data_IF_111159825282
#
_entry.id   IF_111159825282
#
_cell.length_a   1.000
_cell.length_b   1.000
_cell.length_c   1.000
_cell.angle_alpha   90.00
_cell.angle_beta   90.00
_cell.angle_gamma   90.00
#
_symmetry.space_group_name_H-M   'P 1'
#
loop_
_entity.id
_entity.type
_entity.pdbx_description
1 polymer ?
#
# COMPACT_ATOMS: atom_id res chain seq x y z
N UNK A 1 6.92 16.82 -7.80
CA UNK A 1 6.91 15.51 -8.10
C UNK A 1 5.25 14.72 -8.05
N UNK A 2 5.35 14.41 -9.23
CA UNK A 2 3.96 13.72 -8.69
C UNK A 2 4.12 12.61 -9.09
N UNK A 3 3.00 12.10 -8.01
CA UNK A 3 3.41 10.56 -7.35
C UNK A 3 2.08 9.75 -6.96
N UNK A 4 2.17 8.47 -7.41
CA UNK A 4 0.99 7.46 -7.05
C UNK A 4 1.36 6.64 -6.51
N UNK A 5 0.53 5.54 -5.57
CA UNK A 5 0.43 4.98 -4.65
C UNK A 5 -0.39 3.98 -4.95
N UNK A 6 -0.05 2.54 -4.79
CA UNK A 6 -1.33 1.54 -5.68
C UNK A 6 -1.32 -0.12 -4.76
N UNK A 7 -2.42 -0.14 -4.19
CA UNK A 7 -2.77 -1.39 -3.50
C UNK A 7 -3.22 -1.37 -1.89
N UNK A 8 -2.48 -2.23 -1.19
CA UNK A 8 -2.92 -2.43 -0.08
C UNK A 8 -3.28 -1.47 0.88
N UNK A 9 -4.30 -1.31 1.51
CA UNK A 9 -4.79 -0.53 2.77
C UNK A 9 -5.52 -1.60 4.00
N UNK A 10 -5.02 -1.05 4.86
CA UNK A 10 -6.22 -1.87 6.15
C UNK A 10 -6.64 -1.01 7.13
N UNK A 11 -7.62 -1.50 7.98
CA UNK A 11 -7.80 -1.05 9.28
C UNK A 11 -7.00 -1.52 10.22
N UNK A 12 -6.29 -1.21 10.63
CA UNK A 12 -5.23 -1.59 12.03
C UNK A 12 -6.06 -1.50 13.46
N UNK A 13 -6.58 -2.70 13.58
CA UNK A 13 -7.65 -2.59 14.67
C UNK A 13 -7.00 -3.09 16.43
N UNK A 14 -6.73 -2.26 17.48
CA UNK A 14 -6.11 -2.48 18.57
C UNK A 14 -7.35 -3.14 19.71
N UNK A 15 -7.31 -4.64 19.38
CA UNK A 15 -7.85 -4.89 20.43
C UNK A 15 -7.97 -5.10 21.90
N UNK A 16 -6.92 -4.24 22.60
CA UNK A 16 -6.96 -4.35 23.89
C UNK A 16 -7.85 -2.68 23.82
N UNK A 17 -7.46 -1.95 23.02
CA UNK A 17 -8.09 -0.44 23.48
C UNK A 17 -9.22 -0.53 22.80
N UNK A 18 -9.49 -0.29 21.90
CA UNK A 18 -10.40 -0.88 20.68
C UNK A 18 -10.02 0.01 19.78
N UNK A 19 -8.75 1.15 19.94
CA UNK A 19 -8.32 1.89 18.50
C UNK A 19 -8.35 1.23 16.95
N UNK A 20 -8.84 1.88 16.63
CA UNK A 20 -8.55 1.69 15.20
C UNK A 20 -7.96 2.81 14.06
N UNK A 21 -6.78 2.45 13.37
CA UNK A 21 -6.13 3.40 12.05
C UNK A 21 -6.32 3.08 10.95
N UNK A 22 -6.20 4.19 9.70
CA UNK A 22 -5.75 3.15 8.21
C UNK A 22 -4.52 3.17 8.84
N UNK A 23 -4.41 1.95 7.89
CA UNK A 23 -2.52 1.03 7.61
C UNK A 23 -2.66 0.63 6.17
N UNK A 24 -1.71 0.36 6.07
CA UNK A 24 -1.56 -0.33 4.63
C UNK A 24 -0.03 0.77 4.24
N UNK A 25 0.85 -0.02 3.38
CA UNK A 25 2.26 0.28 3.22
C UNK A 25 2.01 1.09 1.96
N UNK A 26 1.22 1.29 0.78
CA UNK A 26 1.07 1.85 0.03
C UNK A 26 0.48 3.60 0.43
N UNK A 27 -0.90 3.40 0.92
CA UNK A 27 -1.24 4.48 1.81
C UNK A 27 -0.92 5.23 2.29
N UNK A 28 0.09 4.60 3.39
CA UNK A 28 0.74 5.48 4.33
C UNK A 28 1.89 6.25 3.33
N UNK A 29 2.44 5.53 2.94
CA UNK A 29 3.63 6.19 2.02
C UNK A 29 3.20 7.51 0.84
N UNK A 30 1.72 7.57 0.51
CA UNK A 30 0.73 8.53 0.12
C UNK A 30 0.74 9.65 1.01
N UNK A 31 0.09 9.33 1.69
CA UNK A 31 0.52 10.54 3.03
C UNK A 31 1.63 11.54 3.67
N UNK A 32 2.44 10.37 3.32
CA UNK A 32 3.69 10.96 3.85
C UNK A 32 4.74 12.06 2.83
N UNK A 33 4.51 11.25 1.54
CA UNK A 33 4.56 12.22 0.21
C UNK A 33 3.84 13.39 0.18
N UNK A 34 2.75 13.32 0.33
CA UNK A 34 1.67 14.30 0.86
C UNK A 34 2.15 15.66 1.14
N UNK A 35 2.01 15.19 2.44
CA UNK A 35 3.06 15.91 3.88
C UNK A 35 4.29 16.26 3.71
N UNK A 36 5.23 15.62 2.80
CA UNK A 36 6.63 16.29 2.09
C UNK A 36 6.38 17.28 0.84
N UNK A 37 5.26 17.41 0.50
CA UNK A 37 5.26 18.81 -0.66
C UNK A 37 4.98 18.14 -2.20
N UNK A 38 4.82 16.69 -1.78
CA UNK A 38 4.42 15.92 -3.90
C UNK A 38 2.73 16.19 -3.89
N UNK A 39 2.48 16.24 -4.96
CA UNK A 39 1.35 16.11 -5.67
C UNK A 39 0.97 14.38 -5.35
N UNK A 40 0.40 14.11 -4.45
CA UNK A 40 0.71 12.37 -4.02
C UNK A 40 -1.19 11.86 -4.44
N UNK A 41 -1.44 10.60 -4.96
CA UNK A 41 -2.62 10.05 -5.15
C UNK A 41 -2.33 8.86 -4.94
N UNK A 42 -3.73 7.80 -4.92
CA UNK A 42 -3.35 6.70 -4.28
C UNK A 42 -4.52 5.74 -4.83
N UNK A 43 -4.56 4.74 -5.19
CA UNK A 43 -5.52 3.92 -6.01
C UNK A 43 -5.31 2.54 -5.13
N UNK A 44 -6.51 2.06 -4.74
CA UNK A 44 -6.99 1.05 -3.96
C UNK A 44 -8.57 1.12 -4.26
N UNK A 45 -8.69 -0.50 -3.17
CA UNK A 45 -10.26 -0.54 -2.82
C UNK A 45 -10.54 -0.28 -1.10
N UNK A 46 -11.44 -0.09 -0.80
CA UNK A 46 -12.01 -0.28 0.04
C UNK A 46 -13.25 -1.15 0.08
N UNK A 47 -14.30 -1.17 1.09
CA UNK A 47 -15.23 -2.01 1.21
C UNK A 47 -16.53 -0.79 1.16
N UNK A 48 -17.75 -1.69 1.65
CA UNK A 48 -18.93 -0.81 2.15
C UNK A 48 -19.71 -0.96 3.08
N UNK A 49 -18.47 -0.92 4.01
CA UNK A 49 -18.77 -0.61 5.73
C UNK A 49 -18.16 0.40 6.25
N UNK A 50 -18.26 0.92 7.36
CA UNK A 50 -17.90 1.60 8.46
C UNK A 50 -16.31 1.90 8.50
N UNK A 51 -15.63 0.91 8.10
CA UNK A 51 -14.22 1.14 8.38
C UNK A 51 -13.60 1.91 7.28
N UNK A 52 -14.72 1.67 6.17
CA UNK A 52 -14.36 2.80 4.77
C UNK A 52 -14.88 3.93 4.45
N UNK A 53 -15.86 3.98 5.59
CA UNK A 53 -15.97 5.76 5.59
C UNK A 53 -14.98 6.12 6.35
N UNK A 54 -14.68 5.57 7.91
CA UNK A 54 -13.62 6.35 8.36
C UNK A 54 -11.70 6.14 7.76
N UNK A 55 -11.82 5.05 6.80
CA UNK A 55 -10.31 5.48 5.99
C UNK A 55 -10.59 6.66 5.00
N UNK A 56 -11.68 6.74 4.05
CA UNK A 56 -11.43 7.51 2.94
C UNK A 56 -11.41 9.36 3.70
N UNK A 57 -12.20 9.23 4.76
CA UNK A 57 -12.33 10.60 5.43
C UNK A 57 -10.38 10.77 5.83
N UNK A 58 -10.28 9.65 6.58
CA UNK A 58 -8.74 10.24 7.12
C UNK A 58 -7.72 10.32 5.79
N UNK A 59 -7.98 9.73 4.52
CA UNK A 59 -7.23 9.90 3.44
C UNK A 59 -7.30 11.50 3.19
N UNK A 60 -9.06 11.77 2.72
CA UNK A 60 -9.26 12.77 2.47
C UNK A 60 -8.33 14.24 2.85
N UNK A 61 -8.46 14.63 4.39
CA UNK A 61 -8.08 14.93 5.55
C UNK A 61 -6.92 15.23 5.12
N UNK A 62 -5.63 14.26 4.92
CA UNK A 62 -4.47 14.79 4.34
C UNK A 62 -4.18 14.93 3.10
N UNK A 63 -5.37 15.38 2.16
CA UNK A 63 -4.98 16.16 1.52
C UNK A 63 -4.36 15.28 -0.03
N UNK A 64 -4.39 13.86 0.23
CA UNK A 64 -4.25 13.12 -1.07
C UNK A 64 -4.92 12.46 -2.06
N UNK A 65 -5.13 12.54 -3.19
CA UNK A 65 -5.93 12.85 -4.29
C UNK A 65 -6.15 10.99 -3.91
N UNK A 66 -7.62 10.51 -3.85
CA UNK A 66 -8.31 9.71 -4.01
C UNK A 66 -9.48 9.34 -4.74
N UNK A 67 -9.47 10.35 -6.48
CA UNK A 67 -9.97 9.94 -7.14
C UNK A 67 -10.59 8.52 -8.08
N UNK A 68 -9.30 8.10 -7.44
CA UNK A 68 -9.54 6.15 -8.27
C UNK A 68 -9.57 5.38 -7.10
N UNK A 69 -9.66 5.99 -6.02
CA UNK A 69 -10.08 5.21 -4.81
C UNK A 69 -11.43 4.05 -4.82
N UNK A 70 -11.83 2.99 -5.02
CA UNK A 70 -13.17 2.38 -5.52
C UNK A 70 -13.61 1.88 -4.27
N UNK A 71 -15.28 1.82 -4.04
CA UNK A 71 -15.56 1.20 -3.13
C UNK A 71 -16.30 -0.07 -3.79
N UNK A 72 -16.10 -1.51 -2.89
CA UNK A 72 -16.44 -2.50 -3.82
C UNK A 72 -17.80 -3.24 -2.28
N UNK A 73 -18.29 -3.92 -2.86
CA UNK A 73 -19.12 -4.87 -2.04
C UNK A 73 -18.35 -5.80 -1.43
N UNK A 74 -18.51 -5.75 0.08
CA UNK A 74 -17.86 -6.50 0.95
C UNK A 74 -17.06 -5.54 2.34
N UNK A 75 -16.14 -6.10 2.68
CA UNK A 75 -15.46 -5.38 4.22
C UNK A 75 -14.22 -4.86 3.62
N UNK A 76 -14.27 -4.00 3.84
CA UNK A 76 -12.50 -3.33 4.09
C UNK A 76 -11.56 -4.12 4.81
N UNK A 77 -10.36 -4.40 4.47
CA UNK A 77 -9.02 -5.05 4.55
C UNK A 77 -8.38 -4.31 6.33
N UNK A 78 -8.64 -5.56 7.14
CA UNK A 78 -8.35 -5.35 8.45
C UNK A 78 -7.01 -6.11 8.79
N UNK A 79 -6.36 -5.65 9.72
CA UNK A 79 -4.90 -6.19 10.79
C UNK A 79 -5.50 -6.01 12.10
N UNK A 80 -5.49 -6.84 12.94
CA UNK A 80 -5.42 -7.18 14.40
C UNK A 80 -4.22 -6.53 15.04
N UNK A 81 -3.76 -6.26 15.76
CA UNK A 81 -2.61 -5.31 16.71
C UNK A 81 -2.85 -5.51 17.79
N UNK A 82 -1.61 -6.45 18.01
CA UNK A 82 -1.27 -6.18 19.56
C UNK A 82 -0.08 -5.56 19.81
N UNK A 83 -0.57 -4.82 21.50
CA UNK A 83 1.01 -5.07 21.95
C UNK A 83 1.59 -5.05 23.00
N UNK A 84 3.12 -5.71 22.69
CA UNK A 84 3.65 -6.51 23.42
C UNK A 84 5.26 -5.38 23.86
N UNK A 85 4.80 -4.88 25.20
CA UNK A 85 6.09 -4.02 25.96
C UNK A 85 5.24 -2.26 24.89
N UNK A 86 5.89 -1.79 24.43
CA UNK A 86 5.96 -0.99 23.38
C UNK A 86 6.26 -1.07 22.07
N UNK A 87 6.13 -2.53 21.88
CA UNK A 87 6.23 -2.52 20.02
C UNK A 87 4.93 -2.95 19.67
N UNK A 88 4.81 -2.82 18.22
CA UNK A 88 3.73 -3.31 17.93
C UNK A 88 3.81 -4.94 17.36
N UNK A 89 2.73 -5.99 17.40
CA UNK A 89 2.49 -7.16 16.84
C UNK A 89 1.66 -7.17 16.11
N UNK A 90 1.88 -7.89 14.88
CA UNK A 90 0.87 -7.94 13.94
C UNK A 90 0.10 -9.32 14.19
N UNK A 91 -1.24 -9.09 13.97
CA UNK A 91 -1.87 -10.87 13.80
C UNK A 91 -2.48 -11.09 13.11
N UNK A 92 -3.52 -11.53 12.92
CA UNK A 92 -4.47 -12.02 11.76
C UNK A 92 -4.50 -10.85 10.89
N UNK A 93 -4.38 -10.91 9.37
CA UNK A 93 -4.85 -9.91 8.35
C UNK A 93 -5.59 -10.47 7.45
N UNK A 94 -7.47 -10.00 7.74
CA UNK A 94 -7.96 -9.89 6.26
C UNK A 94 -8.34 -9.20 5.83
N UNK A 95 -7.52 -9.64 3.82
CA UNK A 95 -7.45 -8.78 2.90
C UNK A 95 -8.63 -8.16 2.39
N UNK A 96 -10.22 -8.74 3.13
CA UNK A 96 -11.78 -8.06 2.67
C UNK A 96 -11.38 -7.94 0.76
N UNK A 97 -12.04 -6.88 0.88
CA UNK A 97 -12.02 -6.79 -1.18
C UNK A 97 -10.80 -6.37 -1.52
N UNK A 98 -9.54 -6.22 -1.27
CA UNK A 98 -8.48 -6.08 -1.53
C UNK A 98 -7.95 -7.52 -2.01
N UNK A 99 -8.13 -8.87 -1.96
CA UNK A 99 -7.75 -9.91 -2.20
C UNK A 99 -8.08 -10.09 -3.82
N UNK A 100 -8.95 -9.28 -3.79
CA UNK A 100 -9.51 -8.98 -5.49
C UNK A 100 -8.66 -8.49 -6.70
N UNK A 101 -7.83 -7.21 -5.72
CA UNK A 101 -7.59 -6.17 -6.36
C UNK A 101 -6.73 -6.06 -8.04
N UNK A 102 -7.47 -5.64 -8.50
CA UNK A 102 -6.86 -5.46 -9.42
C UNK A 102 -6.45 -3.79 -10.57
N UNK A 103 -5.71 -3.51 -11.17
CA UNK A 103 -5.76 -2.02 -11.81
C UNK A 103 -6.81 -2.11 -13.38
N UNK A 104 -7.55 -1.77 -13.30
CA UNK A 104 -8.29 -1.51 -14.54
C UNK A 104 -7.55 -0.42 -15.93
N UNK A 105 -7.80 -0.70 -17.20
CA UNK A 105 -7.11 -0.06 -18.08
C UNK A 105 -7.32 1.59 -18.00
N UNK A 106 -8.54 2.28 -17.27
CA UNK A 106 -8.68 3.63 -17.40
C UNK A 106 -7.38 4.07 -16.19
N UNK A 107 -7.12 3.17 -14.92
CA UNK A 107 -6.37 3.30 -13.92
C UNK A 107 -4.49 3.26 -14.33
N UNK A 108 -4.78 2.61 -15.46
CA UNK A 108 -2.96 1.86 -15.98
C UNK A 108 -2.90 3.37 -16.71
N UNK A 109 -3.59 3.70 -17.74
CA UNK A 109 -3.37 5.48 -18.39
C UNK A 109 -3.20 6.58 -17.32
N UNK A 110 -4.33 6.18 -15.98
CA UNK A 110 -3.89 7.56 -15.55
C UNK A 110 -2.54 7.65 -14.30
N UNK A 111 -2.26 6.05 -13.76
CA UNK A 111 -1.18 5.97 -13.47
C UNK A 111 0.37 6.43 -14.39
N UNK A 112 0.30 6.01 -15.59
CA UNK A 112 1.06 6.27 -16.04
C UNK A 112 1.53 8.47 -16.61
N UNK A 113 0.36 9.02 -16.16
CA UNK A 113 0.25 10.47 -15.60
C UNK A 113 1.37 10.96 -14.82
N UNK A 114 1.70 9.96 -13.86
CA UNK A 114 2.79 10.26 -12.44
C UNK A 114 4.45 10.01 -12.98
N UNK A 115 5.10 10.65 -12.28
CA UNK A 115 6.47 10.51 -12.29
C UNK A 115 7.29 9.52 -11.76
N UNK A 116 6.16 9.09 -10.12
CA UNK A 116 6.44 7.74 -9.35
C UNK A 116 5.84 6.97 -9.26
N UNK A 117 5.76 5.45 -9.41
CA UNK A 117 5.27 4.39 -8.70
C UNK A 117 5.44 3.89 -7.41
N UNK A 118 4.32 4.09 -6.25
CA UNK A 118 4.68 2.91 -5.46
C UNK A 118 3.84 1.94 -5.35
N UNK A 119 4.73 1.08 -4.95
CA UNK A 119 3.75 0.06 -4.19
C UNK A 119 4.56 -1.24 -3.22
N UNK A 120 3.69 -1.87 -2.59
CA UNK A 120 4.16 -3.04 -1.62
C UNK A 120 3.86 -4.85 -2.11
N UNK A 121 4.52 -5.61 -0.92
CA UNK A 121 4.04 -7.05 -1.78
C UNK A 121 2.74 -7.43 -0.87
N UNK A 122 2.47 -6.85 -0.53
CA UNK A 122 0.54 -6.98 -0.28
C UNK A 122 -0.76 -6.34 -1.35
N UNK A 123 0.02 -5.04 -1.92
CA UNK A 123 -0.48 -4.72 -2.82
C UNK A 123 -0.96 -5.09 -3.98
N UNK A 124 -0.60 -6.05 -4.78
CA UNK A 124 -1.63 -6.69 -5.94
C UNK A 124 -1.00 -5.87 -7.10
N UNK A 125 -0.17 -5.07 -7.08
CA UNK A 125 0.37 -4.58 -8.02
C UNK A 125 1.98 -5.05 -9.06
N UNK A 126 2.57 -5.79 -8.58
CA UNK A 126 3.87 -6.36 -8.94
C UNK A 126 3.62 -6.81 -10.09
N UNK A 127 2.66 -7.86 -10.81
CA UNK A 127 2.41 -8.06 -12.33
C UNK A 127 2.46 -6.47 -13.28
N UNK A 128 2.55 -5.44 -12.86
CA UNK A 128 2.05 -4.29 -13.74
C UNK A 128 3.42 -3.25 -13.69
N UNK A 129 4.83 -3.91 -13.30
CA UNK A 129 5.93 -3.11 -12.86
C UNK A 129 6.61 -3.36 -13.92
N UNK A 130 6.44 -3.98 -14.85
CA UNK A 130 7.29 -4.47 -16.21
C UNK A 130 6.68 -3.22 -16.98
N UNK A 131 5.41 -2.91 -17.20
CA UNK A 131 4.82 -2.15 -17.75
C UNK A 131 5.16 -0.54 -17.36
N UNK A 132 5.07 -0.30 -16.17
CA UNK A 132 5.30 0.86 -15.48
C UNK A 132 7.15 1.62 -16.10
N UNK A 133 7.52 0.46 -15.96
CA UNK A 133 9.14 0.63 -16.15
C UNK A 133 9.70 1.03 -17.52
N UNK A 134 8.34 0.53 -18.68
CA UNK A 134 8.67 0.55 -20.11
C UNK A 134 8.11 1.91 -20.36
N UNK A 135 7.50 2.38 -19.62
CA UNK A 135 6.91 3.58 -19.60
C UNK A 135 7.55 4.87 -18.81
N UNK A 136 8.74 4.50 -18.97
CA UNK A 136 9.55 5.30 -18.29
C UNK A 136 9.77 6.37 -16.93
N UNK A 137 8.31 5.34 -16.26
CA UNK A 137 8.32 5.70 -14.50
C UNK A 137 9.57 5.10 -13.65
N UNK A 138 9.51 5.98 -12.54
CA UNK A 138 10.45 5.86 -11.83
C UNK A 138 9.28 5.00 -10.60
N UNK A 139 10.39 3.64 -10.56
CA UNK A 139 9.36 2.26 -9.56
C UNK A 139 10.08 2.51 -8.22
N UNK A 140 9.06 2.32 -7.18
CA UNK A 140 9.52 1.73 -5.71
C UNK A 140 8.46 0.77 -5.38
N UNK A 141 9.09 -0.17 -4.47
CA UNK A 141 8.64 -1.23 -4.56
C UNK A 141 9.10 -1.72 -2.76
N UNK A 142 7.61 -2.26 -1.90
CA UNK A 142 8.04 -2.35 -0.31
C UNK A 142 8.26 -3.80 -0.41
N UNK A 143 9.34 -4.41 -0.26
CA UNK A 143 8.86 -6.48 -0.05
C UNK A 143 9.19 -6.71 1.43
N UNK A 144 9.11 -5.94 2.04
CA UNK A 144 9.00 -5.73 3.55
C UNK A 144 9.57 -6.75 4.26
N UNK A 145 9.47 -7.67 5.19
CA UNK A 145 10.08 -8.72 5.65
C UNK A 145 10.13 -9.86 4.69
N UNK A 146 9.71 -10.21 3.74
CA UNK A 146 9.33 -11.04 3.19
C UNK A 146 10.67 -11.56 2.03
N UNK A 147 11.75 -11.87 2.44
CA UNK A 147 13.17 -11.91 1.77
C UNK A 147 12.91 -13.19 0.92
N UNK A 148 12.56 -13.79 1.26
CA UNK A 148 12.05 -15.73 0.79
C UNK A 148 11.62 -15.70 -0.38
N UNK A 149 10.52 -14.63 -0.55
CA UNK A 149 9.52 -14.34 -1.65
C UNK A 149 9.61 -14.73 -3.15
N UNK A 150 9.46 -15.58 -3.95
CA UNK A 150 9.69 -15.32 -5.15
C UNK A 150 9.39 -14.34 -5.88
N UNK A 151 8.91 -12.73 -5.79
CA UNK A 151 9.15 -12.15 -6.06
C UNK A 151 9.91 -10.96 -5.97
N UNK A 152 10.89 -11.31 -4.91
CA UNK A 152 12.88 -10.73 -4.33
C UNK A 152 13.70 -11.31 -5.70
N UNK A 153 13.22 -12.32 -6.24
CA UNK A 153 14.26 -12.82 -6.74
C UNK A 153 13.91 -12.33 -8.88
N UNK A 154 12.64 -12.28 -8.94
CA UNK A 154 11.79 -11.41 -10.32
C UNK A 154 11.77 -10.01 -10.48
N UNK A 155 11.29 -9.86 -9.20
CA UNK A 155 10.45 -8.13 -9.55
C UNK A 155 11.81 -6.83 -9.75
N UNK A 156 12.68 -7.37 -8.88
CA UNK A 156 13.75 -6.41 -8.47
C UNK A 156 14.25 -5.65 -10.23
N UNK A 157 14.46 -6.36 -10.95
CA UNK A 157 14.63 -5.78 -12.31
C UNK A 157 14.10 -5.00 -13.08
N UNK A 158 12.62 -4.66 -12.56
CA UNK A 158 11.80 -3.92 -12.99
C UNK A 158 11.82 -2.85 -11.42
N UNK A 159 12.69 -2.23 -10.55
CA UNK A 159 11.98 -1.34 -9.33
C UNK A 159 13.88 -0.63 -9.12
N UNK A 160 13.55 0.80 -9.22
CA UNK A 160 14.31 1.49 -9.19
C UNK A 160 15.11 1.60 -7.84
N UNK A 161 13.76 1.39 -6.76
CA UNK A 161 13.56 2.06 -5.54
C UNK A 161 13.25 0.60 -4.81
N UNK A 162 14.06 -0.48 -4.48
CA UNK A 162 13.74 -1.42 -3.66
C UNK A 162 13.86 -1.29 -1.97
N UNK A 163 12.82 -1.60 -1.15
CA UNK A 163 12.98 -1.70 -0.11
C UNK A 163 12.45 -2.90 0.84
N UNK A 164 13.51 -2.95 1.91
CA UNK A 164 13.58 -4.61 2.55
C UNK A 164 13.36 -4.08 3.93
N UNK A 165 12.82 -4.94 4.63
CA UNK A 165 13.02 -5.02 6.37
C UNK A 165 14.31 -6.10 6.60
N UNK A 166 14.75 -5.28 7.50
CA UNK A 166 15.48 -6.86 8.16
C UNK A 166 16.00 -6.81 9.50
N UNK A 167 15.43 -7.65 10.55
CA UNK A 167 15.66 -7.12 11.76
C UNK A 167 16.47 -8.29 12.24
N UNK A 168 17.11 -9.66 11.53
CA UNK A 168 17.79 -10.72 12.24
C UNK A 168 19.43 -10.03 12.12
N UNK A 169 20.17 -10.02 13.66
CA UNK A 169 21.58 -9.55 13.37
C UNK A 169 22.55 -10.96 12.99
N UNK A 170 22.67 -10.89 11.93
CA UNK A 170 23.43 -11.81 10.97
C UNK A 170 24.19 -11.50 10.19
N UNK A 171 25.00 -11.97 9.24
CA UNK A 171 26.00 -11.70 8.20
C UNK A 171 25.22 -11.50 6.69
N UNK A 172 23.93 -11.51 6.88
CA UNK A 172 23.17 -11.39 5.45
C UNK A 172 23.13 -9.92 5.43
N UNK A 173 23.80 -8.30 6.11
CA UNK A 173 24.07 -7.57 5.30
C UNK A 173 25.27 -7.06 5.65
#
# INVERSE_FOLDING_TARGET
>A
MRTVTVGDNCMDVYQKSGEVYPGGNPLNVAVYLRGLGADSAYIGWVGSDQYSEKMVKAIQEKGVDISHLSRKEGKTAVTFVEMVGNDRRFGEYDEGVMKHFCLTTEELHYIQTYQLIHSGIWGHADKYYSLFKENGMLTSFDFSDQLDHDLVKTLPKFVDYPFFSYTKDDAFI
#
